data_IF_870053916429
#
_entry.id   IF_870053916429
#
_cell.length_a   1.000
_cell.length_b   1.000
_cell.length_c   1.000
_cell.angle_alpha   90.00
_cell.angle_beta   90.00
_cell.angle_gamma   90.00
#
_symmetry.space_group_name_H-M   'P 1'
#
loop_
_entity.id
_entity.type
_entity.pdbx_description
1 polymer ?
#
# COMPACT_ATOMS: atom_id res chain seq x y z
N UNK A 1 2.95 -6.84 -6.28
CA UNK A 1 3.57 -8.71 -6.19
C UNK A 1 3.60 -9.36 -7.06
N UNK A 2 2.06 -9.60 -7.75
CA UNK A 2 2.20 -10.94 -8.89
C UNK A 2 3.12 -11.16 -9.50
N UNK A 3 3.44 -9.73 -11.00
CA UNK A 3 4.48 -9.97 -11.42
C UNK A 3 5.73 -10.14 -11.32
N UNK A 4 6.06 -9.98 -9.97
CA UNK A 4 7.53 -10.38 -9.02
C UNK A 4 7.71 -11.81 -8.95
N UNK A 5 6.16 -11.98 -8.44
CA UNK A 5 6.02 -13.93 -7.70
C UNK A 5 5.89 -15.03 -9.35
N UNK A 6 5.30 -14.11 -10.10
CA UNK A 6 5.31 -14.75 -11.21
C UNK A 6 6.80 -15.64 -12.00
N UNK A 7 7.56 -13.72 -11.54
CA UNK A 7 9.32 -14.21 -12.37
C UNK A 7 9.91 -14.80 -11.53
N UNK A 8 9.88 -13.94 -10.49
CA UNK A 8 11.23 -14.80 -9.41
C UNK A 8 10.47 -15.81 -7.61
N UNK A 9 9.63 -15.92 -7.96
CA UNK A 9 8.69 -16.69 -6.39
C UNK A 9 9.15 -15.75 -5.40
N UNK A 10 8.05 -15.12 -5.13
CA UNK A 10 8.11 -14.82 -3.85
C UNK A 10 7.82 -15.35 -2.92
N UNK A 11 9.02 -15.28 -1.99
CA UNK A 11 8.81 -16.24 -0.27
C UNK A 11 8.72 -15.55 0.88
N UNK A 12 9.30 -14.14 1.11
CA UNK A 12 8.90 -13.68 2.03
C UNK A 12 8.82 -11.95 2.08
N UNK A 13 7.38 -11.23 2.38
CA UNK A 13 7.40 -9.76 2.44
C UNK A 13 7.12 -9.46 3.96
N UNK A 14 7.93 -8.37 3.68
CA UNK A 14 7.59 -7.49 4.89
C UNK A 14 7.60 -6.37 4.26
N UNK A 15 6.62 -5.28 5.22
CA UNK A 15 5.91 -4.23 4.58
C UNK A 15 5.19 -3.21 5.78
N UNK A 16 5.69 -2.13 5.75
CA UNK A 16 5.11 -1.11 6.62
C UNK A 16 4.40 0.04 5.67
N UNK A 17 3.30 -0.10 6.00
CA UNK A 17 2.23 1.27 5.09
C UNK A 17 2.18 2.26 5.57
N UNK A 18 1.81 3.23 4.83
CA UNK A 18 1.54 4.43 5.60
C UNK A 18 -0.19 4.94 5.03
N UNK A 19 -1.01 4.99 5.67
CA UNK A 19 -2.36 4.96 5.59
C UNK A 19 -3.17 5.98 4.99
N UNK A 20 -3.67 6.76 4.46
CA UNK A 20 -4.27 8.04 4.44
C UNK A 20 -5.54 8.13 5.28
N UNK A 21 -5.86 8.97 5.88
CA UNK A 21 -7.46 8.77 6.59
C UNK A 21 -8.80 8.50 5.95
N UNK A 22 -8.45 8.91 4.54
CA UNK A 22 -9.91 8.48 3.74
C UNK A 22 -10.01 6.34 4.00
N UNK A 23 -9.48 5.81 4.34
CA UNK A 23 -9.52 4.36 4.75
C UNK A 23 -10.88 4.22 5.84
N UNK A 24 -10.60 5.14 6.31
CA UNK A 24 -11.39 5.18 7.57
C UNK A 24 -12.99 6.10 7.54
N UNK A 25 -12.90 6.58 6.23
CA UNK A 25 -14.35 6.68 5.52
C UNK A 25 -14.15 8.60 5.99
N UNK A 26 -15.46 9.54 5.09
CA UNK A 26 -15.59 11.16 5.56
C UNK A 26 -15.34 11.61 6.48
N UNK A 27 -15.83 11.08 7.62
CA UNK A 27 -15.30 11.20 9.06
C UNK A 27 -14.34 11.81 9.51
N UNK A 28 -13.22 10.53 9.31
CA UNK A 28 -12.13 10.55 9.38
C UNK A 28 -11.38 11.84 8.65
N UNK A 29 -11.57 12.01 7.39
CA UNK A 29 -11.08 13.17 6.81
C UNK A 29 -11.22 14.17 7.45
N UNK A 30 -12.96 14.61 7.79
CA UNK A 30 -13.30 15.56 8.02
C UNK A 30 -12.61 15.98 9.69
N UNK A 31 -12.29 15.29 10.21
CA UNK A 31 -11.80 14.63 11.74
C UNK A 31 -10.09 15.24 11.08
N UNK A 32 -9.10 15.24 10.45
CA UNK A 32 -8.34 15.29 10.40
C UNK A 32 -8.14 16.63 9.38
N UNK A 33 -9.32 17.15 9.11
CA UNK A 33 -9.01 18.55 8.75
C UNK A 33 -9.94 19.88 9.91
N UNK A 34 -10.27 19.70 10.79
CA UNK A 34 -10.88 20.04 11.88
C UNK A 34 -9.63 20.06 12.61
N UNK A 35 -9.26 18.98 13.02
CA UNK A 35 -8.10 19.05 13.93
C UNK A 35 -6.64 19.72 13.08
N UNK A 36 -6.21 19.95 12.39
CA UNK A 36 -5.75 20.66 11.74
C UNK A 36 -6.08 22.40 11.88
N UNK A 37 -7.25 22.41 11.38
CA UNK A 37 -7.12 23.75 11.64
C UNK A 37 -7.60 24.35 13.02
N UNK A 38 -7.78 23.70 13.53
CA UNK A 38 -8.11 23.77 15.43
C UNK A 38 -6.81 24.19 16.40
N UNK A 39 -5.42 23.07 16.05
CA UNK A 39 -4.32 23.93 16.54
C UNK A 39 -3.79 24.84 16.01
N UNK A 40 -3.96 25.20 14.35
CA UNK A 40 -3.27 26.20 14.20
C UNK A 40 -4.07 27.76 14.92
N UNK A 41 -5.41 27.50 15.53
CA UNK A 41 -6.17 28.86 15.53
C UNK A 41 -6.41 28.62 17.46
N UNK A 42 -5.34 27.55 18.03
CA UNK A 42 -5.38 27.39 19.76
C UNK A 42 -6.69 26.71 19.76
N UNK A 43 -7.11 26.16 19.50
CA UNK A 43 -8.28 25.33 19.57
C UNK A 43 -8.31 23.87 20.31
N UNK A 44 -9.11 23.65 21.45
CA UNK A 44 -8.88 22.08 21.68
C UNK A 44 -9.59 21.29 20.78
N UNK A 45 -8.32 20.10 20.08
CA UNK A 45 -8.66 19.18 19.54
C UNK A 45 -9.03 18.03 20.61
N UNK A 46 -10.13 17.26 20.17
CA UNK A 46 -10.61 15.93 20.78
C UNK A 46 -10.25 14.77 19.38
N UNK A 47 -9.81 13.80 19.27
CA UNK A 47 -10.10 12.42 19.01
C UNK A 47 -11.34 11.94 18.92
N UNK A 48 -12.11 11.44 17.76
CA UNK A 48 -13.51 11.46 17.38
C UNK A 48 -12.97 9.75 16.65
N UNK A 49 -12.65 9.68 15.97
CA UNK A 49 -12.55 8.86 14.80
C UNK A 49 -11.42 7.73 15.04
N UNK A 50 -10.24 8.55 15.32
CA UNK A 50 -9.14 7.95 15.95
C UNK A 50 -8.93 7.62 17.29
N UNK A 51 -8.15 6.61 17.80
CA UNK A 51 -7.84 6.48 19.15
C UNK A 51 -6.85 7.48 19.71
N UNK A 52 -6.07 8.70 19.16
CA UNK A 52 -5.09 10.00 19.38
C UNK A 52 -5.09 10.77 17.92
N UNK A 53 -5.13 12.38 18.53
CA UNK A 53 -4.72 12.87 17.75
C UNK A 53 -3.93 12.43 15.96
N UNK A 54 -5.00 12.71 15.24
CA UNK A 54 -4.29 12.48 13.79
C UNK A 54 -3.32 13.42 13.11
N UNK A 55 -3.63 14.73 13.12
CA UNK A 55 -3.33 16.23 12.55
C UNK A 55 -1.94 15.82 13.06
N UNK A 56 -0.77 15.98 12.35
CA UNK A 56 0.73 16.13 12.30
C UNK A 56 1.34 14.52 13.14
N UNK A 57 0.93 13.68 13.26
CA UNK A 57 1.12 12.01 14.32
C UNK A 57 1.06 11.24 12.64
N UNK A 58 0.98 10.20 13.58
CA UNK A 58 1.61 8.72 12.60
C UNK A 58 0.89 8.03 14.38
N UNK A 59 -0.08 7.02 13.70
CA UNK A 59 -0.54 6.39 14.71
C UNK A 59 -0.66 4.86 14.19
N UNK A 60 1.06 4.00 15.11
CA UNK A 60 0.62 2.52 14.66
C UNK A 60 -0.57 1.48 14.96
N UNK A 61 -1.72 1.88 14.68
CA UNK A 61 -3.00 1.40 15.15
C UNK A 61 -3.81 1.71 13.77
N UNK A 62 -4.54 0.15 13.10
CA UNK A 62 -5.92 0.38 12.26
C UNK A 62 -6.43 -0.62 12.27
N UNK A 63 -7.48 -0.60 12.67
CA UNK A 63 -8.59 -1.35 13.12
C UNK A 63 -8.46 -2.19 14.30
N UNK A 64 -9.03 -3.08 15.01
CA UNK A 64 -8.68 -3.66 16.15
C UNK A 64 -7.99 -4.22 16.49
N UNK A 65 -7.03 -4.70 17.77
CA UNK A 65 -5.65 -5.45 17.88
C UNK A 65 -6.34 -7.00 18.31
N UNK A 66 -5.72 -7.79 18.04
CA UNK A 66 -5.61 -9.24 18.07
C UNK A 66 -4.99 -9.69 19.03
N UNK A 67 -5.33 -10.99 19.95
CA UNK A 67 -4.54 -11.62 20.73
C UNK A 67 -3.35 -11.75 20.78
N UNK A 68 -3.06 -12.11 19.93
CA UNK A 68 -1.24 -12.27 18.87
C UNK A 68 -0.28 -10.56 19.14
N UNK A 69 -1.24 -9.17 19.31
CA UNK A 69 -0.43 -8.04 19.25
C UNK A 69 -0.60 -7.70 18.13
N UNK A 70 -1.25 -7.94 16.78
CA UNK A 70 -1.34 -7.44 15.83
C UNK A 70 -2.48 -6.76 15.46
N UNK A 71 -2.84 -5.98 14.43
CA UNK A 71 -4.21 -5.40 14.60
C UNK A 71 -4.72 -6.80 13.44
N UNK A 72 -5.73 -6.41 13.03
CA UNK A 72 -6.86 -6.89 12.01
C UNK A 72 -6.49 -6.66 10.83
N UNK A 73 -6.31 -5.79 10.72
CA UNK A 73 -5.08 -4.57 9.27
C UNK A 73 -4.27 -5.99 8.51
N UNK A 74 -3.40 -6.03 10.12
CA UNK A 74 -2.38 -6.41 9.39
C UNK A 74 -2.61 -8.22 9.21
N UNK A 75 -3.27 -8.87 9.86
CA UNK A 75 -3.84 -9.89 9.78
C UNK A 75 -4.57 -10.06 8.65
N UNK A 76 -5.44 -9.10 7.98
CA UNK A 76 -6.02 -9.27 6.38
C UNK A 76 -4.59 -8.68 5.48
N UNK A 77 -3.65 -8.33 5.29
CA UNK A 77 -2.76 -8.43 4.61
C UNK A 77 -2.32 -9.70 4.17
N UNK A 78 -1.46 -10.01 5.52
CA UNK A 78 -1.23 -11.63 5.54
C UNK A 78 -2.41 -12.50 4.66
N UNK A 79 -3.23 -12.69 5.37
CA UNK A 79 -4.50 -14.15 5.13
C UNK A 79 -4.87 -13.55 3.30
N UNK A 80 -4.84 -12.39 3.26
CA UNK A 80 -5.67 -11.61 1.52
C UNK A 80 -4.22 -12.33 0.63
N UNK A 81 -2.75 -12.11 1.16
CA UNK A 81 -1.70 -12.25 0.14
C UNK A 81 -1.71 -13.66 -0.09
N UNK A 82 -1.80 -14.69 1.19
CA UNK A 82 -1.82 -16.14 0.96
C UNK A 82 -3.18 -16.51 0.09
N UNK A 83 -4.11 -15.69 0.41
CA UNK A 83 -5.36 -16.35 -0.90
C UNK A 83 -5.33 -15.55 -1.75
N UNK A 84 -4.90 -14.83 -2.20
CA UNK A 84 -4.83 -14.68 -3.57
C UNK A 84 -3.50 -14.96 -4.63
N UNK A 85 -2.30 -14.72 -3.83
CA UNK A 85 -1.39 -15.13 -4.70
C UNK A 85 -1.07 -16.51 -4.61
N UNK A 86 0.43 -16.65 -3.51
CA UNK A 86 0.08 -18.18 -3.11
C UNK A 86 0.35 -18.08 -1.54
N UNK A 87 -0.07 -18.94 -0.72
CA UNK A 87 -0.33 -19.47 0.39
C UNK A 87 0.99 -19.77 0.86
N UNK A 88 1.78 -20.12 0.51
CA UNK A 88 3.39 -20.24 0.89
C UNK A 88 4.00 -19.22 1.10
N UNK A 89 3.59 -17.72 0.62
CA UNK A 89 4.10 -16.54 1.13
C UNK A 89 4.15 -16.03 2.63
N UNK A 90 5.60 -15.98 3.03
CA UNK A 90 5.64 -15.51 4.58
C UNK A 90 5.24 -14.04 4.40
N UNK A 91 4.25 -13.31 4.89
CA UNK A 91 4.16 -12.04 5.28
C UNK A 91 4.09 -11.78 6.57
N UNK A 92 4.75 -10.30 6.62
CA UNK A 92 4.72 -9.62 8.12
C UNK A 92 4.53 -8.26 7.31
N UNK A 93 3.05 -7.54 8.24
CA UNK A 93 3.14 -6.13 8.08
C UNK A 93 2.82 -5.24 9.08
N UNK A 94 3.26 -3.87 9.03
CA UNK A 94 3.03 -2.99 10.57
C UNK A 94 2.22 -1.60 9.58
N UNK A 95 0.56 -1.33 10.11
CA UNK A 95 0.27 -0.42 9.18
C UNK A 95 0.07 0.65 10.22
N UNK A 96 0.39 1.70 9.62
CA UNK A 96 0.89 2.86 9.77
C UNK A 96 -0.53 4.16 9.65
N UNK A 97 -1.37 4.38 10.36
CA UNK A 97 -2.40 5.75 9.64
C UNK A 97 -1.45 7.30 10.13
N UNK A 98 -1.45 7.84 8.80
CA UNK A 98 -0.97 8.99 8.67
C UNK A 98 -2.07 10.63 8.45
N UNK A 99 -1.33 11.51 8.34
CA UNK A 99 -2.34 12.47 8.32
C UNK A 99 -2.48 13.06 6.62
N UNK A 100 -2.30 12.06 5.95
CA UNK A 100 -2.62 12.36 5.14
C UNK A 100 -4.23 12.04 4.08
N UNK A 101 -5.05 13.11 3.22
CA UNK A 101 -6.31 12.65 2.91
C UNK A 101 -6.75 11.41 2.20
N UNK A 102 -5.73 11.51 1.15
CA UNK A 102 -6.12 10.44 0.11
C UNK A 102 -4.67 9.75 -0.38
N UNK A 103 -4.37 8.35 -0.35
CA UNK A 103 -3.50 7.45 -0.74
C UNK A 103 -3.15 6.71 0.31
N UNK A 104 -2.96 5.57 -0.10
CA UNK A 104 -2.06 4.32 0.87
C UNK A 104 -0.56 4.35 0.23
N UNK A 105 0.53 4.57 0.96
CA UNK A 105 1.64 4.68 0.63
C UNK A 105 2.23 3.03 0.97
N UNK A 106 3.22 2.30 0.93
CA UNK A 106 3.78 1.34 1.70
C UNK A 106 5.34 1.06 1.39
N UNK A 107 6.24 1.02 2.20
CA UNK A 107 7.76 0.93 2.06
C UNK A 107 7.78 -1.13 2.13
N UNK A 108 8.01 -1.53 1.14
CA UNK A 108 7.61 -2.78 0.60
C UNK A 108 9.05 -3.81 0.53
N UNK A 109 9.38 -5.04 1.22
CA UNK A 109 10.74 -5.55 1.35
C UNK A 109 10.42 -6.79 1.07
N UNK A 110 11.14 -7.49 -0.42
CA UNK A 110 10.57 -9.01 -0.54
C UNK A 110 12.03 -9.08 -0.73
N UNK A 111 12.15 -10.82 -0.59
CA UNK A 111 12.84 -12.04 -0.52
C UNK A 111 12.36 -12.79 -1.56
N UNK A 112 12.87 -13.40 -2.51
CA UNK A 112 12.94 -14.56 -3.44
C UNK A 112 13.51 -15.38 -3.96
N UNK A 113 12.83 -16.35 -4.36
CA UNK A 113 14.03 -17.73 -4.54
C UNK A 113 15.14 -17.34 -5.97
N UNK A 114 13.98 -17.27 -6.76
CA UNK A 114 14.96 -16.38 -7.77
C UNK A 114 15.95 -14.92 -7.91
N UNK A 115 16.87 -15.20 -8.14
CA UNK A 115 17.75 -13.78 -8.22
C UNK A 115 17.03 -12.68 -8.83
N UNK A 116 17.07 -11.53 -8.70
CA UNK A 116 16.95 -10.46 -9.46
C UNK A 116 17.62 -9.50 -9.23
N UNK A 117 17.56 -8.77 -10.58
CA UNK A 117 18.28 -7.36 -10.35
C UNK A 117 17.14 -6.09 -10.64
N UNK A 118 17.29 -4.95 -9.88
CA UNK A 118 16.93 -3.78 -10.41
C UNK A 118 16.68 -3.45 -11.47
N UNK A 119 17.15 -3.40 -12.62
CA UNK A 119 16.93 -3.69 -13.84
C UNK A 119 15.40 -4.26 -14.64
N UNK A 120 16.02 -5.84 -14.26
CA UNK A 120 14.59 -7.22 -14.57
C UNK A 120 13.23 -6.44 -13.55
N UNK A 121 13.63 -6.19 -12.19
CA UNK A 121 12.14 -5.03 -11.23
C UNK A 121 11.64 -4.36 -12.29
N UNK A 122 12.53 -3.45 -12.71
CA UNK A 122 12.00 -2.36 -12.98
C UNK A 122 11.41 -2.52 -14.90
N UNK A 123 11.84 -3.34 -15.69
CA UNK A 123 11.31 -3.52 -17.11
C UNK A 123 9.86 -4.36 -16.55
N UNK A 124 9.77 -5.10 -15.56
CA UNK A 124 9.14 -6.39 -15.50
C UNK A 124 7.40 -5.28 -15.14
N UNK A 125 7.85 -4.53 -14.20
CA UNK A 125 6.57 -3.91 -13.33
C UNK A 125 6.18 -3.05 -14.52
N UNK A 126 7.23 -1.98 -15.27
CA UNK A 126 7.06 -1.30 -16.32
C UNK A 126 6.26 -1.72 -17.11
N UNK A 127 5.89 -3.06 -18.21
CA UNK A 127 5.72 -3.71 -18.27
C UNK A 127 3.78 -4.13 -18.30
N UNK A 128 3.93 -4.29 -16.84
CA UNK A 128 2.47 -4.68 -16.09
C UNK A 128 1.26 -4.19 -15.85
N UNK A 129 0.33 -4.73 -16.26
CA UNK A 129 -0.87 -3.76 -16.18
C UNK A 129 -1.19 -2.90 -14.78
N UNK A 130 -1.67 -1.37 -15.18
CA UNK A 130 -1.91 -0.49 -14.43
C UNK A 130 -1.34 -0.39 -13.01
N UNK A 131 0.25 -0.19 -13.51
CA UNK A 131 1.42 -0.09 -12.75
C UNK A 131 1.95 0.70 -13.76
N UNK A 132 2.42 1.83 -13.02
CA UNK A 132 3.80 2.81 -13.25
C UNK A 132 4.64 3.00 -12.45
N UNK A 133 5.75 2.45 -13.11
CA UNK A 133 7.04 2.96 -12.47
C UNK A 133 7.82 4.47 -13.00
N UNK A 134 7.51 5.06 -11.55
CA UNK A 134 8.70 6.38 -11.84
C UNK A 134 9.90 6.15 -10.29
N UNK A 135 11.31 5.68 -11.06
CA UNK A 135 11.86 5.50 -10.39
C UNK A 135 13.21 6.61 -10.73
N UNK A 136 13.48 7.74 -10.76
CA UNK A 136 14.25 8.64 -11.31
C UNK A 136 15.62 8.85 -10.24
N UNK A 137 16.29 8.47 -9.84
CA UNK A 137 17.36 8.96 -8.42
C UNK A 137 17.74 10.73 -8.68
N UNK A 138 17.79 10.88 -9.84
CA UNK A 138 18.04 12.29 -10.11
C UNK A 138 16.54 12.68 -10.13
N UNK A 139 16.32 14.48 -9.68
CA UNK A 139 15.05 15.16 -9.65
C UNK A 139 14.41 14.14 -8.97
N UNK A 140 14.59 13.86 -8.03
CA UNK A 140 13.61 13.39 -6.71
C UNK A 140 12.63 12.36 -7.53
N UNK A 141 12.84 11.78 -8.59
CA UNK A 141 11.89 10.92 -9.25
C UNK A 141 10.96 9.48 -8.32
N UNK A 142 10.34 9.91 -7.67
CA UNK A 142 9.55 9.13 -7.01
C UNK A 142 7.87 9.79 -6.84
N UNK A 143 6.55 9.01 -6.60
CA UNK A 143 5.76 9.37 -6.04
C UNK A 143 5.20 9.28 -4.88
N UNK A 144 4.42 9.97 -4.39
CA UNK A 144 3.86 10.40 -3.31
C UNK A 144 2.60 10.01 -2.84
N UNK A 145 1.98 10.17 -2.32
CA UNK A 145 0.31 10.31 -1.95
C UNK A 145 -0.17 11.10 -2.43
N UNK A 146 0.17 12.50 -2.25
CA UNK A 146 -0.63 13.85 -3.15
C UNK A 146 -0.63 13.55 -4.16
N UNK A 147 0.08 12.71 -5.42
CA UNK A 147 0.26 13.01 -6.39
C UNK A 147 -0.44 11.78 -7.08
N UNK A 148 -0.49 10.53 -6.38
CA UNK A 148 -1.75 9.62 -6.63
C UNK A 148 -2.66 9.95 -6.43
N UNK A 149 -3.15 10.54 -5.86
CA UNK A 149 -4.44 10.65 -5.28
C UNK A 149 -5.64 11.36 -6.82
N UNK A 150 -6.40 10.52 -6.95
CA UNK A 150 -7.12 10.73 -8.52
C UNK A 150 -6.41 10.17 -9.92
N UNK A 151 -5.47 9.52 -9.58
CA UNK A 151 -5.26 8.40 -10.30
C UNK A 151 -5.88 7.21 -10.22
N UNK A 152 -5.24 6.80 -11.61
CA UNK A 152 -5.72 4.94 -11.46
C UNK A 152 -4.77 4.02 -11.22
N UNK A 153 -3.65 4.52 -11.70
CA UNK A 153 -2.18 3.54 -11.47
C UNK A 153 -1.80 3.59 -10.21
N UNK A 154 -1.42 2.41 -9.99
CA UNK A 154 0.11 1.78 -8.66
C UNK A 154 0.74 2.34 -9.35
N UNK A 155 1.89 3.14 -8.16
CA UNK A 155 2.94 3.98 -8.72
C UNK A 155 4.05 2.78 -8.14
N UNK A 156 5.18 2.62 -8.65
CA UNK A 156 6.10 2.15 -7.98
C UNK A 156 7.34 3.29 -8.08
N UNK A 157 7.94 3.13 -7.31
CA UNK A 157 9.48 3.82 -6.92
C UNK A 157 10.78 3.67 -6.08
N UNK A 158 11.13 3.86 -5.95
CA UNK A 158 12.67 3.47 -5.17
C UNK A 158 13.19 2.31 -5.13
N UNK A 159 13.11 2.00 -6.33
CA UNK A 159 13.87 0.09 -6.74
C UNK A 159 15.21 -0.10 -6.56
N UNK A 160 15.13 -0.73 -5.40
CA UNK A 160 17.17 -1.13 -4.71
C UNK A 160 17.15 -2.35 -4.36
N UNK A 161 18.19 -3.07 -4.24
CA UNK A 161 18.52 -4.18 -3.97
C UNK A 161 18.56 -4.22 -2.21
N UNK A 162 17.93 -5.13 -1.58
CA UNK A 162 18.30 -5.36 -0.42
C UNK A 162 19.78 -5.95 -0.19
N UNK A 163 20.62 -5.23 0.63
CA UNK A 163 21.88 -6.21 0.74
C UNK A 163 22.57 -6.83 2.05
N UNK A 164 20.71 -7.03 2.76
CA UNK A 164 20.64 -7.41 4.22
C UNK A 164 19.95 -9.47 3.84
N UNK A 165 19.72 -9.49 2.89
CA UNK A 165 19.38 -10.89 2.54
C UNK A 165 19.38 -11.00 1.00
N UNK A 166 20.11 -12.37 0.78
CA UNK A 166 20.03 -13.21 -0.72
C UNK A 166 18.68 -13.22 -1.73
N UNK A 167 19.01 -12.18 -2.53
CA UNK A 167 17.94 -12.24 -3.73
C UNK A 167 16.78 -11.10 -2.71
N UNK A 168 17.15 -9.81 -2.21
CA UNK A 168 16.18 -8.82 -1.26
C UNK A 168 16.11 -7.53 -2.53
N UNK A 169 14.53 -7.61 -2.37
CA UNK A 169 14.77 -6.04 -3.07
C UNK A 169 13.43 -5.36 -2.30
N UNK A 170 14.02 -4.10 -2.42
CA UNK A 170 12.76 -2.67 -1.99
C UNK A 170 12.58 -1.79 -2.58
N UNK A 171 11.48 -1.67 -2.37
CA UNK A 171 10.26 -0.14 -3.34
C UNK A 171 9.55 0.17 -2.49
N UNK A 172 8.85 1.44 -3.20
CA UNK A 172 7.89 2.28 -2.61
C UNK A 172 6.97 2.18 -3.64
N UNK A 173 5.43 1.53 -2.98
CA UNK A 173 4.51 1.35 -3.91
C UNK A 173 3.46 2.85 -2.94
N UNK A 174 2.23 3.37 -4.24
CA UNK A 174 1.80 4.15 -3.68
C UNK A 174 0.37 4.20 -4.78
N UNK A 175 -0.85 4.17 -4.68
CA UNK A 175 -1.54 4.49 -4.95
C UNK A 175 -2.72 5.42 -3.92
N UNK A 176 -3.62 5.67 -4.91
CA UNK A 176 -5.07 6.24 -4.53
C UNK A 176 -6.11 4.79 -4.23
N UNK A 177 -6.25 4.96 -2.63
CA UNK A 177 -7.51 4.05 -1.98
C UNK A 177 -8.27 3.65 -2.27
N UNK A 178 -9.13 5.23 -2.39
CA UNK A 178 -10.30 4.78 -3.13
C UNK A 178 -10.85 4.61 -4.65
N UNK A 179 -10.10 4.67 -5.18
CA UNK A 179 -10.27 3.99 -6.87
C UNK A 179 -9.10 2.74 -6.68
N UNK A 180 -8.15 2.69 -6.80
CA UNK A 180 -7.54 1.34 -7.07
C UNK A 180 -7.91 0.20 -6.04
N UNK A 181 -8.12 0.69 -4.81
CA UNK A 181 -7.94 0.03 -3.62
C UNK A 181 -9.25 -0.34 -3.37
N UNK A 182 -10.54 0.24 -3.95
CA UNK A 182 -12.07 0.12 -3.63
C UNK A 182 -12.74 0.27 -5.09
N UNK A 183 -13.21 1.43 -5.71
CA UNK A 183 -14.10 1.41 -6.82
C UNK A 183 -13.27 1.40 -8.10
N UNK A 184 -12.84 1.79 -8.45
CA UNK A 184 -11.78 1.25 -9.52
C UNK A 184 -11.60 -0.43 -9.74
N UNK A 185 -11.09 -0.65 -8.64
CA UNK A 185 -10.94 -2.15 -8.56
C UNK A 185 -12.06 -2.83 -8.81
N UNK A 186 -13.50 -2.35 -8.25
CA UNK A 186 -14.74 -3.50 -8.17
C UNK A 186 -15.16 -3.32 -10.03
N UNK A 187 -14.90 -2.23 -10.77
CA UNK A 187 -15.37 -1.82 -12.18
C UNK A 187 -14.60 -2.65 -12.95
N UNK A 188 -12.94 -2.73 -12.83
CA UNK A 188 -11.76 -3.51 -12.99
C UNK A 188 -12.29 -5.22 -12.85
N UNK A 189 -12.47 -5.61 -11.92
CA UNK A 189 -12.80 -6.92 -11.45
C UNK A 189 -14.23 -7.44 -12.38
N UNK A 190 -15.22 -6.53 -12.65
CA UNK A 190 -16.52 -6.74 -13.53
C UNK A 190 -16.23 -6.65 -14.97
N UNK A 191 -14.97 -6.33 -15.43
CA UNK A 191 -14.79 -6.12 -16.97
C UNK A 191 -13.84 -7.09 -17.50
N UNK A 192 -13.28 -7.80 -16.79
CA UNK A 192 -12.66 -9.78 -16.38
C UNK A 192 -13.43 -10.29 -16.39
N UNK A 193 -14.36 -10.17 -15.59
CA UNK A 193 -15.78 -10.85 -15.22
C UNK A 193 -16.62 -11.98 -16.77
N UNK A 194 -16.68 -9.92 -17.32
CA UNK A 194 -17.58 -9.78 -18.79
C UNK A 194 -16.87 -10.29 -19.88
N UNK A 195 -15.86 -9.94 -19.66
CA UNK A 195 -14.39 -9.92 -21.39
C UNK A 195 -13.98 -11.50 -21.62
N UNK A 196 -13.65 -12.40 -20.35
CA UNK A 196 -13.04 -13.42 -20.31
C UNK A 196 -13.53 -14.49 -19.72
N UNK A 197 -14.98 -14.35 -20.02
CA UNK A 197 -16.11 -15.76 -19.69
C UNK A 197 -15.84 -16.78 -18.63
N UNK A 198 -15.26 -15.97 -17.63
CA UNK A 198 -14.53 -16.47 -15.84
C UNK A 198 -15.23 -17.55 -15.80
N UNK A 199 -16.92 -17.63 -15.74
CA UNK A 199 -18.50 -17.96 -15.77
C UNK A 199 -18.57 -19.38 -15.18
N UNK A 200 -17.24 -20.09 -16.29
CA UNK A 200 -17.51 -21.49 -17.00
C UNK A 200 -16.01 -22.17 -15.93
N UNK A 201 -15.65 -21.74 -15.20
CA UNK A 201 -13.93 -22.73 -14.28
C UNK A 201 -14.30 -23.11 -12.72
#
# INVERSE_FOLDING_TARGET
LKPLHDAFIVKRVVVSTYQAVSGAGRPAMDELFNQTKGIYVNDTVQPEIFTKQIAFNAIPHIDVFLDDGFTKEEWKMTAETKKILDPTIELVAHCVRIPVFVGHSEAVFIETEQPMTEKAVRGLLGDAPGIVVVDHRANEGYVTPHEAAGEDAVYISRIRQDPTVPNGMVFWCVSDNLRKGAALNSVQIAELITTQDIRGR
#
